data_IF_143640998110
#
_entry.id   IF_143640998110
#
_cell.length_a   1.000
_cell.length_b   1.000
_cell.length_c   1.000
_cell.angle_alpha   90.00
_cell.angle_beta   90.00
_cell.angle_gamma   90.00
#
_symmetry.space_group_name_H-M   'P 1'
#
loop_
_entity.id
_entity.type
_entity.pdbx_description
1 polymer ?
#
# COMPACT_ATOMS: atom_id res chain seq x y z
N UNK A 1 29.41 34.19 6.82
CA UNK A 1 27.92 33.32 7.85
C UNK A 1 28.38 31.65 8.26
N UNK A 2 28.84 31.31 9.31
CA UNK A 2 28.70 30.01 9.18
C UNK A 2 27.57 28.52 8.75
N UNK A 3 28.05 28.12 8.26
CA UNK A 3 27.18 26.91 7.52
C UNK A 3 25.81 26.45 8.25
N UNK A 4 24.71 26.61 8.63
CA UNK A 4 24.11 25.95 9.20
C UNK A 4 24.46 24.35 9.54
N UNK A 5 24.72 23.79 10.48
CA UNK A 5 24.94 21.86 10.22
C UNK A 5 23.74 21.64 10.10
N UNK A 6 23.54 21.12 9.22
CA UNK A 6 21.95 19.70 9.25
C UNK A 6 21.99 19.46 10.55
N UNK A 7 20.95 20.08 11.27
CA UNK A 7 20.75 19.50 12.80
C UNK A 7 20.24 17.95 12.30
N UNK A 8 20.89 16.96 13.03
CA UNK A 8 20.37 15.83 13.07
C UNK A 8 19.22 15.75 13.64
N UNK A 9 18.17 14.52 12.82
CA UNK A 9 17.03 14.30 12.34
C UNK A 9 16.81 13.61 13.90
N UNK A 10 16.21 14.61 14.71
CA UNK A 10 15.04 13.75 16.19
C UNK A 10 15.56 12.67 16.15
N UNK A 11 15.89 11.45 17.19
CA UNK A 11 15.70 10.17 17.42
C UNK A 11 14.13 9.60 17.64
N UNK A 12 13.71 10.55 18.32
CA UNK A 12 12.25 10.19 18.85
C UNK A 12 11.31 11.52 18.61
N UNK A 13 10.36 11.67 18.48
CA UNK A 13 8.76 12.56 18.39
C UNK A 13 8.23 12.58 19.85
N UNK A 14 7.93 13.47 20.59
CA UNK A 14 7.04 13.74 21.37
C UNK A 14 6.08 14.15 21.11
N UNK A 15 4.84 13.23 21.70
CA UNK A 15 3.41 13.27 21.55
C UNK A 15 2.58 13.70 22.66
N UNK A 16 1.79 14.57 22.62
CA UNK A 16 0.95 15.17 23.83
C UNK A 16 -0.72 15.03 23.50
N UNK A 17 -1.27 13.95 24.14
CA UNK A 17 -3.08 14.15 24.09
C UNK A 17 -3.53 15.73 25.14
N UNK A 18 -3.59 16.26 24.83
CA UNK A 18 -4.10 17.27 25.48
C UNK A 18 -5.42 17.06 26.39
N UNK A 19 -6.49 16.35 26.10
CA UNK A 19 -7.18 16.12 27.08
C UNK A 19 -6.88 14.93 28.30
N UNK A 20 -6.32 13.98 27.82
CA UNK A 20 -5.86 13.30 28.98
C UNK A 20 -4.60 13.75 29.21
N UNK A 21 -3.99 14.23 29.12
CA UNK A 21 -2.72 14.60 29.41
C UNK A 21 -1.34 13.88 29.46
N UNK A 22 -1.92 12.49 28.57
CA UNK A 22 -0.84 11.40 28.20
C UNK A 22 0.19 11.83 27.35
N UNK A 23 1.26 11.21 27.36
CA UNK A 23 2.31 11.74 26.54
C UNK A 23 2.90 10.99 25.87
N UNK A 24 3.63 10.51 24.70
CA UNK A 24 3.59 9.17 24.01
C UNK A 24 5.26 9.36 23.42
N UNK A 25 6.18 8.63 23.28
CA UNK A 25 7.33 9.02 21.96
C UNK A 25 7.13 7.91 21.00
N UNK A 26 7.07 8.87 20.04
CA UNK A 26 7.23 8.28 18.50
C UNK A 26 8.57 7.91 18.26
N UNK A 27 9.57 6.94 17.73
CA UNK A 27 10.60 6.20 17.77
C UNK A 27 10.73 5.87 15.86
N UNK A 28 9.60 5.27 15.35
CA UNK A 28 8.67 4.97 14.13
C UNK A 28 9.33 5.88 13.08
N UNK A 29 8.83 6.86 13.42
CA UNK A 29 9.06 8.02 12.64
C UNK A 29 10.74 8.18 12.00
N UNK A 30 11.40 7.91 12.64
CA UNK A 30 12.85 7.93 12.38
C UNK A 30 13.01 6.82 11.71
N UNK A 31 12.61 5.72 11.37
CA UNK A 31 12.43 4.85 10.02
C UNK A 31 11.51 5.01 8.89
N UNK A 32 11.36 6.62 9.15
CA UNK A 32 10.04 6.43 7.83
C UNK A 32 11.26 7.26 6.74
N UNK A 33 11.45 6.32 5.42
CA UNK A 33 11.80 6.30 4.14
C UNK A 33 11.12 6.77 3.25
N UNK A 34 9.67 7.25 3.18
CA UNK A 34 9.14 8.08 2.37
C UNK A 34 9.08 8.93 2.54
N UNK A 35 9.57 10.10 1.69
CA UNK A 35 9.14 11.48 1.69
C UNK A 35 7.80 12.10 1.80
N UNK A 36 7.52 12.99 2.56
CA UNK A 36 6.42 13.89 2.81
C UNK A 36 6.39 14.68 1.77
N UNK A 37 5.48 15.59 1.93
CA UNK A 37 5.13 16.41 1.05
C UNK A 37 5.72 17.75 1.48
N UNK A 38 5.80 17.36 2.76
CA UNK A 38 5.90 18.99 3.70
C UNK A 38 7.68 19.33 3.45
N UNK A 39 7.81 20.73 3.42
CA UNK A 39 9.50 21.13 4.12
C UNK A 39 10.07 21.72 4.88
N UNK A 40 10.72 22.23 5.43
CA UNK A 40 11.23 23.20 6.42
C UNK A 40 10.87 24.29 6.30
N UNK A 41 10.25 24.73 5.26
CA UNK A 41 9.50 26.02 5.41
C UNK A 41 7.78 25.88 4.61
N UNK A 42 7.45 24.73 4.27
CA UNK A 42 6.35 24.62 3.94
C UNK A 42 5.94 22.97 4.38
N UNK A 43 4.44 23.46 4.80
CA UNK A 43 3.32 22.32 5.72
C UNK A 43 2.50 22.08 4.35
N UNK A 44 2.70 20.95 3.74
CA UNK A 44 1.73 20.49 2.73
C UNK A 44 0.36 19.44 3.48
N UNK A 45 0.39 19.33 4.74
CA UNK A 45 -0.70 18.45 5.34
C UNK A 45 -2.11 18.49 4.94
N UNK A 46 -2.24 19.57 4.59
CA UNK A 46 -3.90 19.70 4.08
C UNK A 46 -4.03 19.29 2.22
N UNK A 47 -3.06 19.31 1.83
CA UNK A 47 -3.11 18.77 0.57
C UNK A 47 -3.96 17.14 0.16
N UNK A 48 -4.65 17.20 -0.33
CA UNK A 48 -5.79 15.82 -0.42
C UNK A 48 -4.72 14.46 -1.17
N UNK A 49 -4.59 15.24 -2.37
CA UNK A 49 -3.66 14.25 -3.19
C UNK A 49 -1.92 14.76 -3.38
N UNK A 50 -1.00 14.62 -2.54
CA UNK A 50 0.59 14.83 -3.04
C UNK A 50 1.15 14.04 -3.65
N UNK A 51 2.21 14.74 -4.60
CA UNK A 51 2.35 13.68 -5.61
C UNK A 51 3.47 12.73 -4.84
N UNK A 52 3.75 12.99 -3.50
CA UNK A 52 4.68 11.40 -2.61
C UNK A 52 3.85 10.93 -2.64
N UNK A 53 2.64 11.18 -2.92
CA UNK A 53 1.52 9.82 -2.00
C UNK A 53 0.82 8.86 -3.20
N UNK A 54 1.35 9.92 -4.53
CA UNK A 54 1.00 8.82 -5.45
C UNK A 54 2.15 7.81 -5.88
N UNK A 55 1.53 6.74 -6.68
CA UNK A 55 2.44 5.92 -7.06
C UNK A 55 2.17 5.80 -8.57
N UNK A 56 2.94 6.72 -9.02
CA UNK A 56 3.08 7.01 -10.22
C UNK A 56 3.01 5.46 -11.25
N UNK A 57 2.56 5.80 -12.86
CA UNK A 57 3.44 4.97 -13.36
C UNK A 57 4.64 5.22 -13.65
N UNK A 58 5.85 4.75 -12.42
CA UNK A 58 7.17 4.70 -12.39
C UNK A 58 7.24 3.82 -13.16
N UNK A 59 8.47 3.75 -13.98
CA UNK A 59 8.92 2.91 -15.18
C UNK A 59 9.90 1.78 -13.95
N UNK A 60 10.17 0.47 -14.67
CA UNK A 60 11.36 -0.56 -14.27
C UNK A 60 12.05 0.09 -13.05
N UNK A 61 12.10 -0.20 -11.73
CA UNK A 61 12.79 0.20 -10.48
C UNK A 61 14.33 -0.05 -11.21
N UNK A 62 15.40 0.38 -10.94
CA UNK A 62 16.64 0.00 -11.00
C UNK A 62 16.82 -1.38 -10.43
N UNK A 63 17.52 -2.64 -10.77
CA UNK A 63 17.93 -3.62 -9.96
C UNK A 63 18.51 -3.43 -8.59
N UNK A 64 18.92 -2.64 -8.45
CA UNK A 64 19.91 -2.41 -7.18
C UNK A 64 19.07 -1.26 -6.29
N UNK A 65 17.83 -0.75 -6.23
CA UNK A 65 16.92 0.16 -5.30
C UNK A 65 15.94 -1.80 -5.65
N UNK A 66 15.41 -2.27 -6.13
CA UNK A 66 14.74 -3.42 -6.09
C UNK A 66 15.50 -4.32 -4.88
N UNK A 67 16.56 -4.54 -5.08
CA UNK A 67 17.40 -5.34 -4.09
C UNK A 67 17.24 -4.86 -2.59
N UNK A 68 17.63 -3.64 -2.72
CA UNK A 68 17.85 -2.82 -1.09
C UNK A 68 16.01 -2.92 -0.94
N UNK A 69 15.45 -2.81 -1.52
CA UNK A 69 13.79 -2.72 -0.70
C UNK A 69 13.34 -4.01 -0.64
N UNK A 70 13.84 -5.55 -1.45
CA UNK A 70 13.14 -6.76 -1.13
C UNK A 70 14.09 -7.17 0.30
N UNK A 71 15.26 -7.08 0.31
CA UNK A 71 16.20 -7.02 1.48
C UNK A 71 15.33 -6.55 2.58
N UNK A 72 14.84 -5.39 2.74
CA UNK A 72 13.93 -4.86 3.61
C UNK A 72 13.04 -4.88 3.72
N UNK A 73 11.77 -5.35 2.98
CA UNK A 73 11.01 -5.73 3.32
C UNK A 73 11.22 -7.90 3.56
N UNK A 74 12.02 -8.57 3.75
CA UNK A 74 12.27 -9.99 3.77
C UNK A 74 13.21 -9.93 5.10
N UNK A 75 13.79 -8.79 5.59
CA UNK A 75 14.21 -8.31 7.14
C UNK A 75 12.95 -7.66 7.59
N UNK A 76 12.12 -7.16 7.57
CA UNK A 76 10.95 -7.02 7.99
C UNK A 76 10.09 -7.94 8.62
N UNK A 77 9.58 -8.79 7.59
CA UNK A 77 9.10 -9.98 7.35
C UNK A 77 9.71 -10.82 8.38
N UNK A 78 10.95 -11.56 8.45
CA UNK A 78 11.45 -12.07 9.26
C UNK A 78 11.56 -11.56 10.70
N UNK A 79 11.94 -10.35 11.23
CA UNK A 79 11.96 -9.79 12.23
C UNK A 79 10.52 -9.90 13.10
N UNK A 80 9.59 -9.74 12.52
CA UNK A 80 8.34 -9.69 12.77
C UNK A 80 7.80 -11.22 13.33
N UNK A 81 8.52 -12.26 12.98
CA UNK A 81 8.23 -13.63 13.33
C UNK A 81 9.30 -14.01 14.50
N UNK A 82 10.50 -13.00 14.54
CA UNK A 82 11.17 -13.11 15.65
C UNK A 82 12.58 -14.40 15.01
N UNK A 83 12.38 -14.45 13.69
CA UNK A 83 13.47 -15.33 12.75
C UNK A 83 14.27 -14.78 12.07
N UNK A 84 14.73 -12.98 12.85
CA UNK A 84 15.67 -12.32 12.09
C UNK A 84 17.04 -12.87 12.38
N UNK A 85 18.14 -13.05 11.15
CA UNK A 85 19.52 -13.67 11.02
C UNK A 85 19.29 -15.36 10.95
N UNK A 86 18.05 -15.86 10.84
CA UNK A 86 18.29 -17.46 11.30
C UNK A 86 18.58 -17.92 9.84
N UNK A 87 18.71 -19.10 9.83
CA UNK A 87 19.71 -20.00 8.51
C UNK A 87 18.44 -19.66 7.51
N UNK A 88 17.05 -19.94 7.64
CA UNK A 88 15.71 -19.74 6.95
C UNK A 88 15.52 -18.30 6.03
N UNK A 89 15.98 -17.17 6.63
CA UNK A 89 16.55 -15.74 7.04
C UNK A 89 17.29 -15.48 5.38
N UNK A 90 18.40 -16.21 5.78
CA UNK A 90 19.54 -16.16 4.89
C UNK A 90 19.34 -16.91 3.51
N UNK A 91 18.90 -18.08 3.31
CA UNK A 91 18.41 -18.59 2.47
C UNK A 91 17.12 -17.92 1.73
N UNK A 92 16.12 -17.40 2.24
CA UNK A 92 14.93 -16.60 1.40
C UNK A 92 15.80 -15.07 0.60
N UNK A 93 16.40 -14.34 1.46
CA UNK A 93 17.39 -13.57 1.01
C UNK A 93 18.20 -13.41 -0.36
N UNK A 94 19.01 -15.00 -0.09
CA UNK A 94 19.79 -15.51 -1.41
C UNK A 94 18.99 -15.97 -2.28
N UNK A 95 17.90 -16.48 -2.33
CA UNK A 95 16.84 -16.80 -3.23
C UNK A 95 16.19 -15.69 -4.15
N UNK A 96 15.75 -14.71 -3.08
CA UNK A 96 15.61 -13.29 -4.13
C UNK A 96 16.40 -12.51 -4.14
N UNK A 97 17.18 -12.72 -3.65
CA UNK A 97 18.69 -11.75 -4.85
C UNK A 97 18.72 -12.54 -6.17
N UNK A 98 19.06 -13.89 -6.07
CA UNK A 98 19.15 -14.37 -7.48
C UNK A 98 17.96 -14.43 -8.50
N UNK A 99 16.56 -14.75 -7.96
CA UNK A 99 15.37 -14.27 -8.74
C UNK A 99 15.58 -12.47 -9.18
N UNK A 100 16.03 -11.69 -8.85
CA UNK A 100 15.85 -10.54 -9.10
C UNK A 100 17.53 -10.28 -9.90
N UNK A 101 18.38 -10.87 -9.71
CA UNK A 101 19.72 -10.89 -11.00
C UNK A 101 19.25 -11.60 -12.41
N UNK A 102 18.43 -12.69 -12.18
CA UNK A 102 17.89 -13.71 -13.08
C UNK A 102 16.19 -13.21 -13.98
N UNK A 103 15.68 -13.01 -13.62
CA UNK A 103 14.28 -12.32 -13.83
C UNK A 103 14.00 -10.81 -14.14
N UNK A 104 14.86 -9.78 -13.21
CA UNK A 104 14.54 -8.52 -12.88
C UNK A 104 13.72 -8.37 -11.98
N UNK A 105 13.32 -9.05 -11.21
CA UNK A 105 11.99 -9.37 -10.60
C UNK A 105 11.86 -10.59 -9.48
N UNK A 106 10.91 -10.66 -8.36
CA UNK A 106 10.85 -11.75 -8.03
C UNK A 106 9.42 -12.10 -7.26
N UNK A 107 9.31 -13.09 -6.69
CA UNK A 107 7.53 -13.74 -6.32
C UNK A 107 7.76 -13.59 -4.98
N UNK A 108 7.24 -13.30 -4.26
CA UNK A 108 6.49 -12.98 -2.72
C UNK A 108 5.93 -14.84 -2.43
N UNK A 109 6.23 -15.09 -1.50
CA UNK A 109 5.86 -16.22 -0.77
C UNK A 109 3.87 -15.93 -0.66
N UNK A 110 3.48 -16.45 -0.53
CA UNK A 110 1.82 -16.51 -0.15
C UNK A 110 1.60 -15.62 1.83
N UNK A 111 2.83 -16.20 2.36
CA UNK A 111 2.98 -16.22 3.64
C UNK A 111 3.36 -14.43 3.60
N UNK A 112 5.00 -14.20 2.45
CA UNK A 112 5.08 -13.01 2.91
C UNK A 112 4.01 -11.91 1.80
N UNK A 113 3.36 -12.55 1.06
CA UNK A 113 2.26 -11.53 0.57
C UNK A 113 0.81 -11.06 1.88
N UNK A 114 0.49 -12.05 2.59
CA UNK A 114 -0.27 -11.85 3.25
C UNK A 114 0.43 -10.99 4.23
N UNK A 115 1.42 -11.17 5.12
CA UNK A 115 2.49 -10.29 6.09
C UNK A 115 2.05 -8.48 5.38
N UNK A 116 2.46 -8.68 4.09
CA UNK A 116 2.75 -7.51 2.89
C UNK A 116 1.00 -6.53 2.77
N UNK A 117 0.20 -7.03 2.76
CA UNK A 117 -1.06 -6.61 3.06
C UNK A 117 -1.77 -6.11 4.29
N UNK A 118 -1.28 -6.92 5.02
CA UNK A 118 -1.78 -6.44 6.44
C UNK A 118 -1.15 -5.21 7.14
N UNK A 119 0.26 -5.34 6.83
CA UNK A 119 1.14 -4.19 6.91
C UNK A 119 0.71 -2.54 6.06
N UNK A 120 1.17 -3.35 4.84
CA UNK A 120 0.17 -1.75 4.05
C UNK A 120 -1.15 -0.87 4.72
N UNK A 121 -1.94 -2.19 5.04
CA UNK A 121 -3.33 -1.32 5.90
C UNK A 121 -2.50 -0.86 7.28
N UNK A 122 -2.26 -1.51 8.14
CA UNK A 122 -1.46 -0.63 9.50
C UNK A 122 -0.72 0.34 9.35
N UNK A 123 -0.07 0.36 7.90
CA UNK A 123 0.70 2.16 8.09
C UNK A 123 -0.09 2.69 6.63
N UNK A 124 -1.09 2.37 6.80
CA UNK A 124 -2.13 3.26 5.66
C UNK A 124 -2.51 4.44 7.19
N UNK A 125 -1.88 5.75 7.13
CA UNK A 125 -2.03 7.07 7.86
C UNK A 125 -3.20 7.54 7.89
N UNK A 126 -3.84 7.81 6.72
CA UNK A 126 -5.34 7.96 6.82
C UNK A 126 -6.61 7.36 6.57
N UNK A 127 -6.25 5.55 7.59
CA UNK A 127 -7.27 4.62 7.58
C UNK A 127 -7.79 5.11 9.54
N UNK A 128 -8.74 5.60 9.47
CA UNK A 128 -8.97 5.09 11.39
C UNK A 128 -9.50 3.72 11.76
N UNK A 129 -9.95 3.06 10.61
CA UNK A 129 -10.27 1.93 11.39
C UNK A 129 -8.99 0.65 10.80
N UNK A 130 -8.28 1.41 11.68
CA UNK A 130 -6.58 0.68 11.41
C UNK A 130 -6.55 -0.59 12.79
N UNK A 131 -7.36 -0.93 13.82
CA UNK A 131 -7.24 -1.40 14.81
C UNK A 131 -7.48 -3.08 14.57
N UNK A 132 -8.19 -2.93 13.32
CA UNK A 132 -8.60 -4.88 12.38
C UNK A 132 -7.76 -4.56 11.71
N UNK A 133 -6.21 -4.39 11.64
CA UNK A 133 -5.04 -4.61 10.53
C UNK A 133 -5.06 -6.17 10.51
N UNK A 134 -4.98 -6.95 11.52
CA UNK A 134 -4.76 -8.14 11.68
C UNK A 134 -5.83 -9.31 11.31
N UNK A 135 -6.92 -8.64 10.78
CA UNK A 135 -7.99 -9.04 10.46
C UNK A 135 -8.37 -9.30 9.18
N UNK A 136 -7.47 -9.39 8.17
CA UNK A 136 -7.73 -9.14 6.79
C UNK A 136 -7.59 -10.71 6.20
N UNK A 137 -8.94 -10.68 5.48
CA UNK A 137 -8.62 -12.05 4.49
C UNK A 137 -7.72 -12.06 3.15
N UNK A 138 -6.77 -12.01 2.76
CA UNK A 138 -5.92 -12.33 1.37
C UNK A 138 -7.11 -12.63 0.21
N UNK A 139 -7.03 -12.53 -0.89
CA UNK A 139 -7.44 -13.77 -1.77
C UNK A 139 -6.34 -13.24 -2.50
N UNK A 140 -5.28 -14.09 -2.90
CA UNK A 140 -4.08 -14.14 -3.84
C UNK A 140 -4.90 -14.50 -5.56
N UNK A 141 -4.65 -13.98 -6.29
CA UNK A 141 -5.14 -13.55 -7.31
C UNK A 141 -4.25 -13.28 -8.51
N UNK A 142 -2.62 -13.61 -8.08
CA UNK A 142 -1.80 -13.20 -9.18
C UNK A 142 -1.21 -14.15 -10.14
N UNK A 143 -2.20 -15.14 -10.26
CA UNK A 143 -1.51 -15.74 -11.05
C UNK A 143 -3.15 -15.79 -12.33
N UNK A 144 -3.72 -14.55 -12.12
CA UNK A 144 -4.62 -14.51 -13.05
C UNK A 144 -4.41 -13.94 -14.23
N UNK A 145 -5.24 -14.14 -15.91
CA UNK A 145 -4.55 -13.88 -17.15
C UNK A 145 -5.59 -13.21 -18.05
N UNK A 146 -6.87 -13.27 -17.66
CA UNK A 146 -7.81 -12.26 -17.95
C UNK A 146 -8.86 -11.42 -17.24
N UNK A 147 -9.57 -10.79 -17.88
CA UNK A 147 -10.52 -9.97 -17.19
C UNK A 147 -11.23 -10.30 -16.66
N UNK A 148 -12.12 -11.75 -17.27
CA UNK A 148 -13.13 -12.51 -17.23
C UNK A 148 -12.80 -13.00 -15.69
N UNK A 149 -11.55 -13.94 -15.88
CA UNK A 149 -10.85 -14.10 -14.61
C UNK A 149 -10.57 -13.33 -13.23
N UNK A 150 -10.79 -12.09 -13.56
CA UNK A 150 -10.73 -10.92 -12.38
C UNK A 150 -11.81 -10.49 -12.19
N UNK A 151 -12.91 -10.50 -13.33
CA UNK A 151 -14.48 -10.28 -12.64
C UNK A 151 -14.84 -11.75 -11.92
N UNK A 152 -14.62 -12.62 -11.80
CA UNK A 152 -14.87 -13.36 -10.81
C UNK A 152 -14.35 -13.41 -9.82
N UNK A 153 -13.25 -13.11 -9.85
CA UNK A 153 -12.41 -12.74 -8.27
C UNK A 153 -13.65 -12.17 -7.85
N UNK A 154 -13.36 -10.81 -8.60
CA UNK A 154 -14.19 -9.79 -7.43
C UNK A 154 -15.67 -10.10 -7.52
N UNK A 155 -16.52 -10.55 -8.15
CA UNK A 155 -17.83 -11.17 -7.66
C UNK A 155 -17.32 -12.11 -6.13
N UNK A 156 -16.39 -13.12 -6.36
CA UNK A 156 -15.79 -13.37 -4.71
C UNK A 156 -15.71 -13.20 -4.03
N UNK A 157 -14.68 -11.95 -3.92
CA UNK A 157 -14.37 -11.01 -3.09
C UNK A 157 -15.58 -10.15 -2.44
N UNK A 158 -16.51 -9.91 -3.15
CA UNK A 158 -17.84 -9.23 -2.96
C UNK A 158 -18.86 -9.91 -1.84
N UNK A 159 -18.77 -11.43 -2.52
CA UNK A 159 -19.43 -12.23 -1.57
C UNK A 159 -18.84 -12.61 -0.31
N UNK A 160 -17.61 -12.78 -0.26
CA UNK A 160 -17.17 -13.07 0.88
C UNK A 160 -17.21 -11.83 1.82
N UNK A 161 -16.84 -10.61 1.04
CA UNK A 161 -16.70 -9.41 2.60
C UNK A 161 -18.25 -8.98 2.56
N UNK A 162 -19.27 -9.18 1.82
CA UNK A 162 -20.66 -8.57 2.25
C UNK A 162 -21.55 -9.47 3.17
N UNK A 163 -20.72 -10.89 3.11
CA UNK A 163 -21.24 -11.73 4.26
C UNK A 163 -22.83 -12.04 5.02
N UNK A 164 -23.49 -11.71 4.08
CA UNK A 164 -25.02 -11.46 4.42
C UNK A 164 -25.35 -9.94 5.57
N UNK A 165 -24.25 -9.27 5.36
CA UNK A 165 -24.65 -7.67 6.04
C UNK A 165 -23.81 -7.83 7.54
N UNK A 166 -23.01 -8.96 7.61
CA UNK A 166 -21.69 -9.37 8.29
C UNK A 166 -19.91 -9.04 7.73
N UNK A 167 -20.18 -7.77 7.68
CA UNK A 167 -18.85 -7.42 6.80
C UNK A 167 -17.46 -7.74 7.22
N UNK A 168 -16.84 -8.27 6.31
CA UNK A 168 -15.50 -8.95 6.62
C UNK A 168 -14.19 -8.20 6.07
N UNK A 169 -13.22 -7.73 6.12
CA UNK A 169 -12.15 -7.01 5.72
C UNK A 169 -11.16 -7.96 4.74
N UNK A 170 -11.63 -7.56 3.90
CA UNK A 170 -10.85 -8.46 2.38
C UNK A 170 -9.72 -7.67 1.48
N UNK A 171 -8.95 -8.08 0.80
CA UNK A 171 -8.15 -7.80 -0.12
C UNK A 171 -8.06 -8.75 -1.38
N UNK A 172 -8.32 -8.76 -2.77
CA UNK A 172 -7.53 -9.33 -3.49
C UNK A 172 -6.29 -8.79 -4.29
N UNK A 173 -5.29 -9.61 -4.34
CA UNK A 173 -4.15 -8.67 -5.02
C UNK A 173 -4.17 -9.42 -6.11
N UNK A 174 -3.96 -9.01 -7.64
CA UNK A 174 -3.96 -9.19 -9.29
C UNK A 174 -2.46 -9.68 -9.32
N UNK A 175 -1.89 -9.71 -9.89
CA UNK A 175 -1.11 -9.93 -10.91
C UNK A 175 0.06 -8.68 -11.02
N UNK A 176 1.46 -8.71 -10.20
CA UNK A 176 2.07 -7.42 -9.80
C UNK A 176 2.56 -6.83 -11.65
N UNK A 177 2.49 -5.29 -11.59
CA UNK A 177 3.39 -5.13 -12.86
C UNK A 177 4.55 -5.42 -13.24
N UNK A 178 4.45 -5.67 -14.11
CA UNK A 178 5.67 -6.52 -15.41
C UNK A 178 5.82 -5.91 -16.88
N UNK A 179 6.65 -5.87 -16.95
CA UNK A 179 7.55 -4.79 -17.89
C UNK A 179 7.14 -6.15 -19.67
N UNK A 180 6.73 -5.35 -20.30
CA UNK A 180 5.84 -6.01 -21.29
C UNK A 180 4.67 -6.69 -21.34
N UNK A 181 4.00 -7.04 -20.04
CA UNK A 181 2.57 -7.72 -20.44
C UNK A 181 1.20 -6.63 -20.10
N UNK A 182 1.95 -5.11 -19.39
CA UNK A 182 0.83 -4.33 -19.29
C UNK A 182 -0.19 -4.56 -17.70
N UNK A 183 -0.33 -3.20 -17.46
CA UNK A 183 -1.28 -3.58 -16.15
C UNK A 183 -2.26 -3.87 -15.82
N UNK A 184 -2.53 -4.81 -15.04
CA UNK A 184 -4.02 -5.24 -13.80
C UNK A 184 -3.96 -3.85 -13.09
N UNK A 185 -5.67 -3.55 -14.09
CA UNK A 185 -5.90 -2.25 -13.37
C UNK A 185 -7.79 -2.45 -13.17
N UNK A 186 -8.19 -2.13 -12.00
CA UNK A 186 -9.28 -1.41 -12.24
C UNK A 186 -9.84 -0.32 -12.27
N UNK A 187 -10.63 0.28 -12.74
CA UNK A 187 -10.56 1.79 -13.27
C UNK A 187 -11.80 2.43 -12.28
N UNK A 188 -12.51 1.54 -11.74
CA UNK A 188 -13.64 2.19 -10.93
C UNK A 188 -12.69 2.48 -9.34
N UNK A 189 -13.39 3.57 -8.64
CA UNK A 189 -12.28 4.18 -8.12
C UNK A 189 -12.89 3.38 -6.72
N UNK A 190 -14.27 2.26 -6.65
CA UNK A 190 -14.64 1.54 -5.46
C UNK A 190 -15.23 0.48 -6.54
N UNK A 191 -15.51 -0.84 -6.20
CA UNK A 191 -15.98 -1.84 -6.64
C UNK A 191 -17.38 -1.41 -6.79
N UNK A 192 -18.03 -1.03 -6.08
CA UNK A 192 -19.34 -0.47 -5.65
C UNK A 192 -19.59 0.74 -5.87
N UNK A 193 -20.29 1.62 -6.62
CA UNK A 193 -21.05 2.86 -6.76
C UNK A 193 -22.21 3.07 -7.28
N UNK A 194 -22.71 3.89 -7.34
CA UNK A 194 -23.72 4.87 -8.51
C UNK A 194 -23.52 5.37 -9.13
N UNK A 195 -24.04 5.30 -10.31
CA UNK A 195 -23.62 6.27 -11.68
C UNK A 195 -24.15 7.41 -11.20
N UNK A 196 -23.82 8.49 -12.46
CA UNK A 196 -24.05 9.89 -12.73
C UNK A 196 -24.16 10.18 -14.15
N UNK A 197 -26.05 10.67 -14.40
CA UNK A 197 -26.21 10.93 -15.67
C UNK A 197 -26.46 12.51 -15.50
N UNK A 198 -26.03 13.14 -16.96
CA UNK A 198 -26.65 14.52 -17.30
C UNK A 198 -27.56 14.82 -17.89
N UNK A 199 -28.65 15.17 -17.51
CA UNK A 199 -29.66 15.87 -17.83
C UNK A 199 -29.86 16.69 -18.74
N UNK A 200 -30.86 17.04 -20.29
CA UNK A 200 -30.45 18.20 -20.83
C UNK A 200 -31.06 18.92 -20.49
N UNK A 201 -31.44 19.79 -19.05
CA UNK A 201 -31.63 20.85 -18.48
C UNK A 201 -30.35 21.38 -18.27
N UNK A 202 -29.13 20.66 -17.88
CA UNK A 202 -27.86 20.99 -16.81
C UNK A 202 -27.77 19.96 -15.75
N UNK A 203 -29.26 19.34 -14.83
CA UNK A 203 -29.29 18.85 -14.07
C UNK A 203 -28.46 17.65 -13.87
N UNK A 204 -28.23 16.80 -12.74
CA UNK A 204 -27.35 15.95 -12.72
C UNK A 204 -28.80 14.40 -11.84
N UNK A 205 -28.27 13.19 -12.38
CA UNK A 205 -29.67 12.30 -11.56
C UNK A 205 -28.47 11.22 -10.89
N UNK A 206 -28.41 11.05 -10.11
CA UNK A 206 -27.50 9.98 -9.04
C UNK A 206 -26.20 11.01 -8.48
N UNK A 207 -24.94 10.26 -8.65
CA UNK A 207 -24.06 10.29 -7.78
C UNK A 207 -23.21 11.58 -8.97
N UNK A 208 -22.68 12.85 -8.75
CA UNK A 208 -22.79 13.76 -9.32
C UNK A 208 -20.60 13.55 -9.31
N UNK A 209 -20.51 13.02 -8.85
CA UNK A 209 -19.10 12.50 -8.81
C UNK A 209 -18.30 11.27 -9.54
N UNK A 210 -19.46 10.83 -10.15
CA UNK A 210 -19.15 9.20 -11.27
C UNK A 210 -19.63 10.21 -12.44
N UNK A 211 -19.46 11.23 -12.87
CA UNK A 211 -20.55 11.54 -14.03
C UNK A 211 -18.98 11.17 -15.50
N UNK A 212 -18.13 11.61 -15.45
CA UNK A 212 -17.00 10.97 -15.73
C UNK A 212 -17.02 9.74 -16.34
N UNK A 213 -16.77 8.77 -15.21
CA UNK A 213 -16.80 7.11 -15.39
C UNK A 213 -18.18 6.59 -15.81
N UNK A 214 -19.01 7.52 -15.65
CA UNK A 214 -20.21 6.52 -16.49
C UNK A 214 -20.67 7.41 -17.78
N UNK A 215 -19.81 8.65 -18.12
CA UNK A 215 -20.08 8.45 -19.43
C UNK A 215 -19.08 7.38 -20.30
#
# INVERSE_FOLDING_TARGET
LPAERPAELPRYSRLKNWQTGAILYDTLSAQARQEVPCSARRCLGSAMVPKQMLCGPEGDRSEDQLLSLARDFITLYYSSMKRAESQAHHQRLQEVNNQILDTGTYRLLEAELVFGAKHAWRNAARCLGRIQWNKLQVFDARDITSTQEMFTSLCTHINYATNRGNLRSAITIFPPRAAGRGDFRIWNPQLIRYAGYKQPDGAVLGDPANVEITE
#
